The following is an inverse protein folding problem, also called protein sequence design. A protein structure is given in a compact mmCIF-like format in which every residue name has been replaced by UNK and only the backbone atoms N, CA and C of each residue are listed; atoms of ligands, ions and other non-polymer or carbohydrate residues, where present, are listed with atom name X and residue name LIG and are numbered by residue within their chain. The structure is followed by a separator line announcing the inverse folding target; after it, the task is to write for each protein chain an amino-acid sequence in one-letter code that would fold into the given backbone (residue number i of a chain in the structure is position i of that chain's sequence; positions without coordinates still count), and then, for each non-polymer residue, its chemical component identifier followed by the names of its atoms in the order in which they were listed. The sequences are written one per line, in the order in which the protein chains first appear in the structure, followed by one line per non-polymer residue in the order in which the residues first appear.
data_IF_466127133952
#
_entry.id   IF_466127133952
#
_cell.length_a   1.000
_cell.length_b   1.000
_cell.length_c   1.000
_cell.angle_alpha   90.00
_cell.angle_beta   90.00
_cell.angle_gamma   90.00
#
_symmetry.space_group_name_H-M   'P 1'
#
loop_
_entity.id
_entity.type
_entity.pdbx_description
1 polymer ?
#
# COMPACT_ATOMS: atom_id res chain seq x y z
N UNK A 1 -12.61 -14.34 16.87
CA UNK A 1 -11.80 -12.78 17.24
C UNK A 1 -11.89 -12.22 15.88
N UNK A 2 -12.02 -10.83 15.59
CA UNK A 2 -12.00 -9.89 14.49
C UNK A 2 -10.52 -9.40 14.40
N UNK A 3 -9.93 -9.21 13.50
CA UNK A 3 -8.77 -7.97 13.33
C UNK A 3 -9.25 -6.56 13.36
N UNK A 4 -8.42 -5.64 14.24
CA UNK A 4 -8.69 -4.22 14.50
C UNK A 4 -7.82 -4.02 12.52
N UNK A 5 -8.95 -2.99 12.03
CA UNK A 5 -8.52 -2.63 10.46
C UNK A 5 -8.36 -0.81 10.71
N UNK A 6 -7.48 -0.17 9.76
CA UNK A 6 -7.17 1.20 9.72
C UNK A 6 -6.92 1.18 8.25
N UNK A 7 -7.81 2.48 7.97
CA UNK A 7 -7.89 2.88 6.70
C UNK A 7 -7.33 3.81 6.46
N UNK A 8 -6.23 3.56 5.25
CA UNK A 8 -5.36 4.93 5.40
C UNK A 8 -5.48 5.12 3.74
N UNK A 9 -5.21 6.67 3.45
CA UNK A 9 -5.90 6.83 2.15
C UNK A 9 -5.16 8.42 1.37
N UNK A 10 -4.33 8.53 0.78
CA UNK A 10 -4.32 9.72 0.31
C UNK A 10 -5.00 10.41 -0.55
N UNK A 11 -5.39 11.84 -0.42
CA UNK A 11 -6.31 12.35 -1.72
C UNK A 11 -6.16 13.58 -1.49
N UNK A 12 -6.27 13.78 -3.16
CA UNK A 12 -6.40 15.55 -3.09
C UNK A 12 -7.69 16.13 -2.47
N UNK A 13 -7.42 17.46 -2.41
CA UNK A 13 -8.62 18.46 -1.64
C UNK A 13 -9.96 18.26 -1.96
N UNK A 14 -10.39 17.66 -3.56
CA UNK A 14 -11.38 17.57 -3.55
C UNK A 14 -12.10 16.00 -3.25
N UNK A 15 -10.85 15.01 -2.87
CA UNK A 15 -11.59 13.72 -2.82
C UNK A 15 -10.92 12.82 -3.60
N UNK A 16 -9.90 12.72 -4.44
CA UNK A 16 -9.91 11.90 -5.62
C UNK A 16 -8.40 11.41 -5.29
N UNK A 17 -8.23 9.85 -5.66
CA UNK A 17 -7.10 9.31 -5.33
C UNK A 17 -6.68 8.73 -6.14
N UNK A 18 -6.82 9.04 -7.93
CA UNK A 18 -6.20 8.82 -8.86
C UNK A 18 -6.68 9.59 -9.81
N UNK A 19 -6.19 9.57 -11.16
CA UNK A 19 -6.05 10.17 -12.64
C UNK A 19 -7.70 9.92 -12.71
N UNK A 20 -8.46 9.96 -14.36
CA UNK A 20 -9.18 9.02 -15.26
C UNK A 20 -8.89 7.96 -15.40
N UNK A 21 -7.55 7.87 -15.93
CA UNK A 21 -6.69 6.79 -16.73
C UNK A 21 -6.18 5.83 -15.41
N UNK A 22 -6.98 5.95 -14.20
CA UNK A 22 -6.10 5.14 -13.23
C UNK A 22 -5.18 5.12 -12.57
N UNK A 23 -4.11 6.16 -13.50
CA UNK A 23 -3.03 5.93 -12.88
C UNK A 23 -2.76 7.16 -11.42
N UNK A 24 -1.44 6.04 -11.15
CA UNK A 24 -1.21 6.96 -9.65
C UNK A 24 -1.37 8.77 -9.42
N UNK A 25 -1.87 9.28 -9.03
CA UNK A 25 -1.64 10.69 -9.05
C UNK A 25 -0.68 10.83 -7.50
N UNK A 26 0.34 11.79 -7.72
CA UNK A 26 1.66 12.10 -6.45
C UNK A 26 0.86 12.66 -5.73
N UNK A 27 0.23 12.37 -4.42
CA UNK A 27 -0.89 12.99 -3.68
C UNK A 27 -0.05 13.45 -2.80
N UNK A 28 1.20 12.00 -2.24
CA UNK A 28 1.50 12.33 -0.85
C UNK A 28 3.33 13.18 -1.02
N UNK A 29 3.53 13.62 0.32
CA UNK A 29 5.06 14.55 0.38
C UNK A 29 5.51 13.66 1.26
N UNK A 30 7.14 13.68 1.86
CA UNK A 30 7.89 12.63 2.14
C UNK A 30 7.42 12.38 3.88
N UNK A 31 6.82 13.79 4.51
CA UNK A 31 6.19 13.24 5.73
C UNK A 31 4.58 12.74 5.89
N UNK A 32 4.19 12.48 4.63
CA UNK A 32 2.63 11.40 4.66
C UNK A 32 3.65 10.06 4.59
N UNK A 33 4.39 10.08 3.50
CA UNK A 33 4.97 8.54 3.27
C UNK A 33 5.85 8.40 4.66
N UNK A 34 6.29 9.13 5.21
CA UNK A 34 7.07 8.54 6.92
C UNK A 34 6.25 8.42 8.13
N UNK A 35 4.99 9.08 7.59
CA UNK A 35 3.85 8.29 8.25
C UNK A 35 2.95 7.07 8.57
N UNK A 36 3.00 7.29 6.71
CA UNK A 36 2.32 5.75 6.96
C UNK A 36 3.43 4.62 6.84
N UNK A 37 4.53 4.76 6.61
CA UNK A 37 5.42 3.92 6.50
C UNK A 37 5.86 3.10 7.98
N UNK A 38 5.63 4.44 8.91
CA UNK A 38 5.48 4.14 10.37
C UNK A 38 4.37 2.83 10.38
N UNK A 39 3.35 3.67 10.26
CA UNK A 39 2.01 2.87 10.20
C UNK A 39 1.88 1.47 9.83
N UNK A 40 2.45 1.17 8.89
CA UNK A 40 2.73 -0.04 8.21
C UNK A 40 3.40 -0.75 8.88
N UNK A 41 4.43 -0.41 9.58
CA UNK A 41 5.54 -0.93 10.17
C UNK A 41 4.73 -1.57 12.09
N UNK A 42 3.93 -0.77 12.17
CA UNK A 42 3.26 -1.19 13.71
C UNK A 42 1.96 -2.20 12.80
N UNK A 43 1.67 -2.70 12.26
CA UNK A 43 0.43 -3.43 11.73
C UNK A 43 0.95 -4.57 11.30
N UNK A 44 0.31 -5.93 11.53
CA UNK A 44 0.68 -7.54 11.20
C UNK A 44 0.72 -7.47 9.77
N UNK A 45 -0.36 -6.78 9.10
CA UNK A 45 -0.11 -6.84 7.64
C UNK A 45 -1.24 -5.74 7.24
N UNK A 46 -0.72 -5.59 5.63
CA UNK A 46 -1.00 -4.36 4.67
C UNK A 46 -1.83 -5.52 3.68
N UNK A 47 -3.23 -4.73 3.19
CA UNK A 47 -4.09 -5.19 2.39
C UNK A 47 -4.40 -4.51 0.96
N UNK A 48 -4.41 -4.99 0.28
CA UNK A 48 -5.03 -3.96 -1.03
C UNK A 48 -5.51 -5.40 -1.65
N UNK A 49 -6.33 -4.36 -2.98
CA UNK A 49 -7.24 -5.15 -3.64
C UNK A 49 -6.33 -5.30 -5.14
N UNK A 50 -6.63 -6.33 -6.05
CA UNK A 50 -5.98 -6.72 -7.37
C UNK A 50 -5.79 -5.18 -8.05
N UNK A 51 -6.50 -4.69 -8.18
CA UNK A 51 -6.51 -2.82 -8.83
C UNK A 51 -5.28 -2.47 -8.92
N UNK A 52 -4.66 -2.17 -7.62
CA UNK A 52 -3.66 -1.45 -7.08
C UNK A 52 -2.05 -2.17 -7.60
N UNK A 53 -2.36 -3.50 -7.64
CA UNK A 53 -0.95 -4.37 -8.21
C UNK A 53 -1.04 -3.91 -9.55
N UNK A 54 -2.21 -4.39 -10.12
CA UNK A 54 -2.02 -4.08 -11.59
C UNK A 54 -1.86 -2.71 -11.94
N UNK A 55 -2.13 -1.67 -11.12
CA UNK A 55 -1.36 -0.15 -11.53
C UNK A 55 -0.31 0.30 -10.92
N UNK A 56 0.07 -0.58 -9.86
CA UNK A 56 1.18 0.48 -9.23
C UNK A 56 2.68 -0.70 -8.89
N UNK A 57 1.92 -1.93 -8.93
CA UNK A 57 3.08 -3.19 -8.75
C UNK A 57 3.99 -2.99 -7.31
N UNK A 58 3.13 -2.65 -6.38
CA UNK A 58 3.86 -2.47 -5.20
C UNK A 58 4.45 -3.06 -4.55
N UNK A 59 5.65 -2.84 -3.74
CA UNK A 59 6.31 -3.56 -2.64
C UNK A 59 5.70 -4.12 -1.71
N UNK A 60 5.44 -3.04 -0.88
CA UNK A 60 4.35 -3.17 0.24
C UNK A 60 5.19 -3.48 1.45
N UNK A 61 6.50 -3.26 1.37
CA UNK A 61 7.56 -3.31 2.20
C UNK A 61 7.43 -1.49 3.37
N UNK A 62 7.86 -2.04 4.27
CA UNK A 62 8.08 -0.59 5.15
C UNK A 62 9.75 -0.18 4.99
N UNK A 63 10.08 0.80 4.03
CA UNK A 63 11.18 1.01 3.54
C UNK A 63 12.27 1.98 5.02
N UNK A 64 13.50 1.46 4.88
CA UNK A 64 14.65 1.63 6.05
C UNK A 64 14.73 3.20 5.97
N UNK A 65 14.22 4.16 5.66
CA UNK A 65 14.59 5.49 4.95
C UNK A 65 13.92 5.90 6.12
N UNK A 66 12.44 5.27 6.62
CA UNK A 66 11.74 6.06 7.12
C UNK A 66 11.23 5.22 8.42
N UNK A 67 12.07 4.46 9.47
CA UNK A 67 12.30 3.34 9.70
C UNK A 67 12.91 2.49 10.28
N UNK A 68 13.57 2.52 11.58
CA UNK A 68 15.00 2.01 11.62
C UNK A 68 14.79 0.47 12.04
N UNK A 69 15.21 -0.89 11.40
CA UNK A 69 15.01 -2.05 11.24
C UNK A 69 13.63 -2.70 11.92
N UNK A 70 13.15 -2.73 10.02
CA UNK A 70 11.29 -2.73 10.07
C UNK A 70 10.82 -3.96 10.07
N UNK A 71 10.16 -4.38 10.51
CA UNK A 71 9.72 -5.71 10.65
C UNK A 71 8.60 -6.23 9.59
N UNK A 72 8.47 -5.77 8.52
CA UNK A 72 7.54 -5.99 7.15
C UNK A 72 6.41 -6.66 7.57
N UNK A 73 5.30 -6.13 7.49
CA UNK A 73 3.54 -6.96 7.36
C UNK A 73 3.77 -7.72 6.46
N UNK A 74 2.98 -9.24 7.04
CA UNK A 74 2.24 -9.71 6.11
C UNK A 74 1.63 -9.03 4.68
N UNK A 75 2.02 -9.83 3.78
CA UNK A 75 1.18 -8.90 1.68
C UNK A 75 -0.54 -9.62 2.12
N UNK A 76 -1.17 -8.65 1.69
CA UNK A 76 -3.02 -9.69 1.47
C UNK A 76 -3.09 -8.76 0.36
N UNK A 77 -3.25 -9.57 -0.72
CA UNK A 77 -3.63 -9.16 -2.00
C UNK A 77 -5.43 -10.20 -2.33
N UNK A 78 -5.95 -9.49 -2.64
CA UNK A 78 -7.60 -9.56 -2.58
C UNK A 78 -7.86 -9.78 -3.84
N UNK A 79 -7.60 -10.82 -4.53
CA UNK A 79 -8.32 -11.10 -6.46
C UNK A 79 -8.34 -12.71 -6.24
N UNK A 80 -9.80 -12.20 -6.95
CA UNK A 80 -11.21 -12.95 -6.98
C UNK A 80 -11.19 -13.73 -7.99
N UNK A 81 -10.10 -13.03 -9.21
CA UNK A 81 -9.86 -13.91 -10.37
C UNK A 81 -8.31 -14.72 -10.76
N UNK A 82 -7.60 -14.84 -9.53
CA UNK A 82 -6.03 -14.85 -9.57
C UNK A 82 -5.45 -13.99 -11.05
N UNK A 83 -5.55 -12.87 -11.22
CA UNK A 83 -5.00 -12.00 -11.96
C UNK A 83 -3.39 -11.53 -11.42
N UNK A 84 -3.17 -11.39 -10.35
CA UNK A 84 -1.73 -11.15 -9.95
C UNK A 84 -0.90 -11.73 -10.53
N UNK A 85 0.00 -11.30 -11.27
CA UNK A 85 1.13 -11.52 -12.07
C UNK A 85 2.36 -12.23 -11.04
N UNK A 86 2.26 -13.19 -11.75
CA UNK A 86 3.83 -14.19 -10.80
C UNK A 86 4.92 -13.45 -10.81
N UNK A 87 5.33 -12.14 -11.19
CA UNK A 87 6.55 -11.14 -11.26
C UNK A 87 5.94 -10.57 -10.59
N UNK A 88 5.17 -10.07 -9.80
CA UNK A 88 4.42 -9.24 -9.26
C UNK A 88 5.54 -8.25 -7.90
N UNK A 89 5.24 -7.12 -7.59
CA UNK A 89 6.72 -6.54 -6.75
C UNK A 89 6.26 -7.11 -5.19
N UNK A 90 4.96 -7.58 -4.97
CA UNK A 90 4.65 -7.97 -4.02
C UNK A 90 4.91 -9.42 -3.57
N UNK A 91 5.24 -9.95 -4.23
CA UNK A 91 5.88 -11.31 -3.90
C UNK A 91 8.00 -10.76 -3.73
N UNK A 92 8.23 -9.82 -3.92
CA UNK A 92 10.01 -9.66 -3.59
C UNK A 92 10.16 -9.47 -2.48
#
# INVERSE_FOLDING_TARGET
MKPFVIVNCAMSIDGKIAFPDRKQAKISNDEDMARVHKLRDECDAVLVGIGTVLSDNPKLTVKEKYVQNPSNPLRVVLDSNFRTPRDAEVFS
#
